data_IF_522872902957
#
_entry.id   IF_522872902957
#
_cell.length_a   1.000
_cell.length_b   1.000
_cell.length_c   1.000
_cell.angle_alpha   90.00
_cell.angle_beta   90.00
_cell.angle_gamma   90.00
#
_symmetry.space_group_name_H-M   'P 1'
#
loop_
_entity.id
_entity.type
_entity.pdbx_description
1 polymer ?
#
# COMPACT_ATOMS: atom_id res chain seq x y z
N UNK A 1 -12.64 -3.71 -14.73
CA UNK A 1 -11.21 -3.89 -14.98
C UNK A 1 -10.97 -3.57 -13.32
N UNK A 2 -9.60 -5.08 -13.16
CA UNK A 2 -9.10 -4.80 -11.87
C UNK A 2 -8.82 -3.52 -11.24
N UNK A 3 -8.44 -2.52 -10.54
CA UNK A 3 -8.11 -1.09 -10.24
C UNK A 3 -6.89 -1.68 -8.94
N UNK A 4 -5.83 -1.49 -9.20
CA UNK A 4 -4.71 -1.53 -8.50
C UNK A 4 -4.18 0.19 -8.02
N UNK A 5 -4.51 -0.07 -6.50
CA UNK A 5 -3.83 0.78 -5.82
C UNK A 5 -2.11 1.24 -5.13
N UNK A 6 -1.81 1.19 -6.81
CA UNK A 6 -0.13 1.03 -6.33
C UNK A 6 0.21 3.15 -6.69
N UNK A 7 0.95 3.24 -6.22
CA UNK A 7 2.24 4.66 -6.37
C UNK A 7 3.56 4.32 -6.82
N UNK A 8 4.07 5.11 -7.49
CA UNK A 8 5.31 5.27 -7.77
C UNK A 8 6.60 5.78 -6.01
N UNK A 9 7.03 5.14 -5.98
CA UNK A 9 7.65 5.98 -5.03
C UNK A 9 9.11 7.12 -4.85
N UNK A 10 9.21 6.94 -6.55
CA UNK A 10 9.86 8.18 -6.76
C UNK A 10 9.32 8.99 -6.85
N UNK A 11 8.34 9.54 -7.39
CA UNK A 11 7.37 10.19 -8.07
C UNK A 11 6.15 10.90 -7.68
N UNK A 12 5.57 9.82 -6.60
CA UNK A 12 3.97 9.81 -6.51
C UNK A 12 3.08 9.59 -7.15
N UNK A 13 3.03 9.59 -8.69
CA UNK A 13 2.04 9.28 -9.45
C UNK A 13 1.38 7.61 -9.28
N UNK A 14 0.44 7.74 -9.43
CA UNK A 14 -0.82 6.69 -9.03
C UNK A 14 -0.70 5.82 -10.37
N UNK A 15 -0.80 5.00 -10.54
CA UNK A 15 -0.97 3.56 -11.61
C UNK A 15 -1.91 3.77 -12.73
N UNK A 16 -3.16 4.30 -12.09
CA UNK A 16 -4.31 4.69 -13.01
C UNK A 16 -3.98 5.73 -13.39
N UNK A 17 -3.76 7.01 -12.89
CA UNK A 17 -2.93 8.16 -13.58
C UNK A 17 -2.24 8.04 -14.41
N UNK A 18 -0.54 6.97 -14.26
CA UNK A 18 -0.01 6.80 -15.48
C UNK A 18 -0.74 6.06 -16.62
N UNK A 19 -1.71 5.17 -16.50
CA UNK A 19 -2.40 4.44 -17.40
C UNK A 19 -3.11 5.49 -18.37
N UNK A 20 -3.62 6.93 -17.45
CA UNK A 20 -4.66 7.23 -18.58
C UNK A 20 -3.60 8.23 -19.02
N UNK A 21 -2.70 8.61 -18.47
CA UNK A 21 -1.54 9.61 -19.57
C UNK A 21 -1.38 8.92 -20.49
N UNK A 22 -0.51 7.52 -19.86
CA UNK A 22 0.09 7.06 -20.97
C UNK A 22 -0.34 5.47 -21.26
N UNK A 23 -1.48 4.73 -22.08
CA UNK A 23 -1.46 3.27 -21.81
C UNK A 23 -0.31 2.19 -22.39
N UNK A 24 -0.39 1.45 -21.48
CA UNK A 24 1.06 0.72 -21.20
C UNK A 24 2.43 1.00 -20.40
N UNK A 25 1.92 2.40 -19.68
CA UNK A 25 2.43 2.35 -18.66
C UNK A 25 2.91 1.27 -17.65
N UNK A 26 4.22 0.31 -17.56
CA UNK A 26 4.39 -0.41 -16.29
C UNK A 26 5.08 -0.03 -14.84
N UNK A 27 4.39 -0.34 -13.88
CA UNK A 27 4.99 -0.23 -12.42
C UNK A 27 6.16 -1.45 -12.48
N UNK A 28 7.42 -1.34 -11.51
CA UNK A 28 8.16 -2.22 -11.34
C UNK A 28 8.65 -2.27 -9.98
N UNK A 29 9.21 -3.45 -9.36
CA UNK A 29 8.93 -3.58 -7.87
C UNK A 29 10.60 -3.62 -7.74
N UNK A 30 11.80 -2.61 -7.07
CA UNK A 30 13.10 -3.44 -6.73
C UNK A 30 13.33 -4.48 -6.01
N UNK A 31 14.36 -5.12 -5.83
CA UNK A 31 14.81 -5.58 -4.39
C UNK A 31 14.67 -5.52 -3.36
N UNK A 32 14.64 -4.13 -2.84
CA UNK A 32 14.43 -3.23 -2.13
C UNK A 32 12.99 -3.00 -1.46
N UNK A 33 12.35 -3.53 -2.44
CA UNK A 33 10.63 -3.27 -1.98
C UNK A 33 9.87 -2.10 -2.81
N UNK A 34 10.87 -1.11 -3.01
CA UNK A 34 10.73 0.06 -3.64
C UNK A 34 9.83 -0.10 -4.83
N UNK A 35 8.86 0.47 -5.32
CA UNK A 35 7.44 0.70 -6.14
C UNK A 35 7.77 1.63 -7.41
N UNK A 36 8.24 1.59 -8.33
CA UNK A 36 8.55 2.48 -9.38
C UNK A 36 7.62 2.56 -10.80
N UNK A 37 7.24 3.73 -11.68
CA UNK A 37 7.16 3.67 -12.68
C UNK A 37 7.86 3.67 -13.65
N UNK A 38 7.69 3.01 -15.26
CA UNK A 38 8.87 2.93 -16.02
C UNK A 38 9.97 3.93 -16.28
N UNK A 39 9.67 5.26 -16.05
CA UNK A 39 10.77 6.48 -16.01
C UNK A 39 11.38 6.10 -14.76
N UNK A 40 10.72 6.49 -13.63
CA UNK A 40 11.79 6.31 -12.34
C UNK A 40 12.69 5.18 -12.43
N UNK A 41 12.27 3.65 -12.69
CA UNK A 41 12.75 2.75 -13.08
C UNK A 41 13.68 2.72 -13.77
N UNK A 42 13.80 3.39 -15.29
CA UNK A 42 15.26 3.81 -16.02
C UNK A 42 15.99 4.33 -15.13
N UNK A 43 15.54 5.59 -14.29
CA UNK A 43 16.64 6.18 -13.46
C UNK A 43 17.27 5.61 -12.83
N UNK A 44 16.66 4.58 -11.97
CA UNK A 44 17.55 4.02 -11.08
C UNK A 44 18.27 3.04 -12.05
N UNK A 45 17.28 2.48 -13.03
CA UNK A 45 18.77 1.08 -13.87
C UNK A 45 20.00 1.97 -14.27
N UNK A 46 20.10 2.95 -14.90
CA UNK A 46 21.10 3.89 -15.09
C UNK A 46 21.47 3.90 -14.24
N UNK A 47 21.48 4.53 -12.82
CA UNK A 47 22.29 5.09 -11.87
C UNK A 47 22.60 4.23 -10.93
N UNK A 48 22.35 3.02 -11.23
CA UNK A 48 22.18 1.57 -10.43
C UNK A 48 22.00 1.23 -9.13
N UNK A 49 21.35 1.97 -8.49
CA UNK A 49 20.41 2.43 -7.29
C UNK A 49 19.21 2.82 -7.08
N UNK A 50 18.56 2.26 -5.51
CA UNK A 50 17.61 2.91 -5.75
C UNK A 50 17.71 4.04 -5.29
N UNK A 51 16.63 4.84 -5.92
CA UNK A 51 16.22 6.30 -5.21
C UNK A 51 15.79 6.51 -4.14
N UNK A 52 14.97 5.42 -3.59
CA UNK A 52 14.43 6.03 -1.75
C UNK A 52 15.44 5.47 -0.76
N UNK A 53 16.52 4.50 -0.94
CA UNK A 53 17.03 3.86 0.28
C UNK A 53 18.23 4.07 -0.20
N UNK A 54 18.88 4.01 -1.43
CA UNK A 54 19.85 4.43 -2.10
C UNK A 54 21.14 2.89 -2.23
N UNK A 55 20.05 2.02 -2.01
CA UNK A 55 20.94 0.29 -2.08
C UNK A 55 21.96 0.07 -3.52
N UNK A 56 22.92 0.08 -3.30
CA UNK A 56 23.90 -0.10 -4.49
C UNK A 56 23.43 -1.69 -5.17
N UNK A 57 23.38 -2.02 -6.54
CA UNK A 57 22.78 -3.12 -7.29
C UNK A 57 21.39 -3.47 -7.14
N UNK A 58 21.07 -2.47 -7.72
CA UNK A 58 19.46 -2.17 -8.31
C UNK A 58 19.00 -3.28 -8.91
N UNK A 59 18.13 -3.95 -8.72
CA UNK A 59 17.28 -4.79 -9.53
C UNK A 59 15.91 -4.56 -9.26
N UNK A 60 14.89 -4.90 -10.74
CA UNK A 60 13.33 -4.37 -10.77
C UNK A 60 13.22 -5.99 -11.43
N UNK A 61 11.56 -5.76 -11.11
CA UNK A 61 11.05 -6.80 -11.68
C UNK A 61 9.49 -6.35 -11.75
N UNK A 62 8.98 -6.37 -13.21
CA UNK A 62 7.69 -6.12 -13.57
C UNK A 62 6.71 -6.20 -12.30
N UNK A 63 5.77 -5.74 -12.34
CA UNK A 63 4.41 -5.92 -11.69
C UNK A 63 3.31 -6.06 -12.26
N UNK A 64 3.31 -7.36 -13.23
CA UNK A 64 3.02 -8.06 -13.66
C UNK A 64 2.56 -9.75 -13.49
N UNK A 65 1.79 -10.40 -14.13
CA UNK A 65 1.47 -11.53 -14.47
C UNK A 65 2.79 -12.79 -13.56
N UNK A 66 3.91 -12.29 -13.94
CA UNK A 66 5.36 -13.05 -14.28
C UNK A 66 5.73 -12.92 -12.66
N UNK A 67 4.79 -11.80 -11.92
CA UNK A 67 5.14 -11.47 -10.29
C UNK A 67 5.54 -13.37 -9.25
N UNK A 68 5.94 -13.41 -8.58
CA UNK A 68 6.13 -14.69 -7.78
C UNK A 68 4.78 -14.56 -7.18
N UNK A 69 4.49 -16.14 -7.06
CA UNK A 69 3.49 -15.97 -6.00
C UNK A 69 3.24 -15.60 -4.95
N UNK A 70 4.45 -15.54 -4.73
CA UNK A 70 4.28 -15.15 -3.00
C UNK A 70 4.26 -13.92 -2.99
N UNK A 71 4.78 -13.35 -3.94
CA UNK A 71 4.81 -11.42 -3.68
C UNK A 71 3.54 -11.26 -4.60
N UNK A 72 2.78 -11.55 -5.18
CA UNK A 72 1.62 -11.06 -6.44
C UNK A 72 0.44 -11.09 -5.38
N UNK A 73 0.26 -11.98 -4.36
CA UNK A 73 -0.94 -11.44 -3.31
C UNK A 73 -0.75 -10.62 -2.58
N UNK A 74 0.34 -9.66 -2.36
CA UNK A 74 0.68 -8.60 -1.68
C UNK A 74 -0.56 -7.49 -3.04
N UNK A 75 0.11 -7.99 -4.17
CA UNK A 75 -0.48 -7.03 -5.43
C UNK A 75 -2.20 -7.57 -5.27
N UNK A 76 -3.23 -6.54 -4.50
CA UNK A 76 -4.89 -7.01 -4.71
C UNK A 76 -5.62 -6.30 -5.37
N UNK A 77 -6.57 -6.62 -6.69
CA UNK A 77 -7.39 -5.53 -7.05
C UNK A 77 -8.26 -4.97 -5.65
N UNK A 78 -8.48 -3.89 -5.52
CA UNK A 78 -9.33 -2.76 -4.63
C UNK A 78 -10.45 -3.55 -4.23
N UNK A 79 -11.49 -3.61 -4.83
CA UNK A 79 -12.61 -4.87 -4.94
C UNK A 79 -12.35 -6.23 -4.24
N UNK A 80 -11.37 -6.59 -4.33
CA UNK A 80 -10.97 -7.79 -3.74
C UNK A 80 -10.88 -7.63 -1.94
N UNK A 81 -9.81 -6.43 -1.74
CA UNK A 81 -9.42 -6.18 -0.39
C UNK A 81 -10.49 -5.80 0.40
N UNK A 82 -11.63 -4.90 -0.12
CA UNK A 82 -12.52 -4.88 0.15
C UNK A 82 -13.44 -5.75 0.68
N UNK A 83 -13.97 -6.82 -0.43
CA UNK A 83 -14.59 -8.19 0.22
C UNK A 83 -13.73 -9.05 1.35
N UNK A 84 -12.67 -9.23 0.97
CA UNK A 84 -11.77 -9.60 2.26
C UNK A 84 -12.19 -9.09 3.27
N UNK A 85 -11.92 -7.21 3.30
CA UNK A 85 -12.42 -6.84 4.68
C UNK A 85 -13.62 -7.16 5.00
N UNK A 86 -14.51 -6.90 4.56
CA UNK A 86 -15.90 -6.95 4.85
C UNK A 86 -16.29 -8.80 5.44
N UNK A 87 -15.87 -9.69 4.51
CA UNK A 87 -16.23 -10.73 5.44
C UNK A 87 -15.40 -11.17 6.78
N UNK A 88 -13.91 -10.59 7.25
CA UNK A 88 -13.47 -9.96 8.21
C UNK A 88 -14.28 -9.74 9.06
N UNK A 89 -14.91 -8.79 9.18
CA UNK A 89 -15.57 -7.43 9.24
C UNK A 89 -16.86 -8.39 10.50
N UNK A 90 -17.45 -8.99 9.51
CA UNK A 90 -19.07 -9.64 9.73
C UNK A 90 -18.51 -10.88 10.99
N UNK A 91 -17.66 -11.56 10.93
CA UNK A 91 -17.13 -12.85 11.34
C UNK A 91 -16.55 -12.47 12.63
N UNK A 92 -16.35 -10.97 12.97
CA UNK A 92 -15.90 -10.73 14.58
C UNK A 92 -16.88 -10.12 15.36
N UNK A 93 -18.23 -9.63 14.35
CA UNK A 93 -20.00 -9.75 15.37
C UNK A 93 -20.58 -10.91 15.81
N UNK A 94 -20.19 -11.97 15.11
CA UNK A 94 -20.73 -12.94 15.55
C UNK A 94 -20.04 -13.78 17.20
N UNK A 95 -18.49 -13.22 17.04
CA UNK A 95 -17.79 -13.90 17.68
C UNK A 95 -17.03 -13.23 19.08
N UNK A 96 -17.73 -12.09 19.12
CA UNK A 96 -17.41 -11.17 20.25
C UNK A 96 -18.27 -10.26 21.45
N UNK A 97 -18.69 -11.14 22.07
CA UNK A 97 -19.10 -10.02 23.44
C UNK A 97 -18.01 -8.97 23.74
N UNK A 98 -18.01 -8.31 23.04
CA UNK A 98 -16.98 -6.97 23.51
C UNK A 98 -17.36 -6.61 24.65
N UNK A 99 -16.75 -6.82 26.06
CA UNK A 99 -16.44 -5.73 27.04
C UNK A 99 -15.97 -4.58 26.69
N UNK A 100 -16.73 -3.33 26.71
CA UNK A 100 -15.85 -2.42 26.44
C UNK A 100 -15.74 -1.72 27.75
N UNK A 101 -14.39 -1.55 27.57
CA UNK A 101 -13.68 -0.92 28.71
C UNK A 101 -14.35 0.79 28.30
N UNK A 102 -14.81 1.32 28.73
CA UNK A 102 -15.62 2.27 29.20
C UNK A 102 -14.17 3.32 29.70
N UNK A 103 -12.75 3.70 28.81
CA UNK A 103 -12.21 4.72 30.33
C UNK A 103 -12.72 6.11 30.68
N UNK A 104 -13.27 6.01 31.88
CA UNK A 104 -14.44 6.83 32.51
C UNK A 104 -12.37 8.51 32.88
N UNK A 105 -12.64 9.12 31.94
CA UNK A 105 -12.19 10.70 32.29
C UNK A 105 -13.00 11.47 32.68
N UNK A 106 -13.15 11.81 33.65
CA UNK A 106 -14.35 12.98 34.30
C UNK A 106 -13.25 14.51 33.99
N UNK A 107 -13.96 15.28 33.37
CA UNK A 107 -13.55 16.75 33.00
C UNK A 107 -14.26 17.33 33.74
N UNK A 108 -13.73 18.72 34.13
CA UNK A 108 -14.42 19.40 35.02
C UNK A 108 -14.53 19.30 36.27
N UNK A 109 -14.20 20.49 36.96
CA UNK A 109 -14.04 21.80 37.51
C UNK A 109 -14.34 22.67 38.41
N UNK A 110 -13.85 23.41 39.82
CA UNK A 110 -14.39 23.44 40.50
C UNK A 110 -15.35 23.52 41.49
N UNK A 111 -15.42 23.51 43.14
CA UNK A 111 -14.93 24.25 44.06
C UNK A 111 -14.79 23.83 45.14
N UNK A 112 -13.67 23.62 46.14
CA UNK A 112 -14.20 23.51 47.57
C UNK A 112 -15.01 24.54 48.54
N UNK A 113 -16.08 24.18 49.36
CA UNK A 113 -16.26 24.79 50.07
C UNK A 113 -15.41 24.60 51.75
N UNK A 114 -14.73 25.30 52.39
CA UNK A 114 -14.77 25.15 53.95
C UNK A 114 -13.84 26.74 54.73
#
# INVERSE_FOLDING_TARGET
MAQWWLHCNGCGILMLEAKQQRPGNKYWLSACGHIFCDQCNRRCERDRKCRCCRHSSFRSAAVDSTLPEKVRRFFKPVGRLYEDAMQHSTTRLLASNVHIWRSHAPFSGRSKPS
#
